data_IF_445087013630
#
_entry.id   IF_445087013630
#
_cell.length_a   1.000
_cell.length_b   1.000
_cell.length_c   1.000
_cell.angle_alpha   90.00
_cell.angle_beta   90.00
_cell.angle_gamma   90.00
#
_symmetry.space_group_name_H-M   'P 1'
#
loop_
_entity.id
_entity.type
_entity.pdbx_description
1 polymer ?
#
# COMPACT_ATOMS: atom_id res chain seq x y z
N UNK A 1 -9.23 -0.49 -20.17
CA UNK A 1 -9.11 0.06 -18.84
C UNK A 1 -8.97 -0.14 -17.69
N UNK A 2 -7.51 -0.48 -17.60
CA UNK A 2 -7.17 -1.10 -15.97
C UNK A 2 -7.64 -0.73 -14.71
N UNK A 3 -8.98 -1.31 -14.45
CA UNK A 3 -9.57 -1.11 -12.86
C UNK A 3 -8.07 -0.61 -11.94
N UNK A 4 -7.98 0.42 -11.51
CA UNK A 4 -7.00 0.56 -10.33
C UNK A 4 -7.75 -0.14 -9.18
N UNK A 5 -7.06 -1.28 -8.39
CA UNK A 5 -7.38 -1.50 -7.36
C UNK A 5 -7.30 -1.02 -6.25
N UNK A 6 -8.23 -0.11 -5.17
CA UNK A 6 -7.71 0.64 -4.41
C UNK A 6 -7.66 -0.19 -2.78
N UNK A 7 -8.53 -0.96 -2.82
CA UNK A 7 -8.56 -1.79 -1.56
C UNK A 7 -7.36 -2.56 -1.22
N UNK A 8 -6.75 -2.32 -0.28
CA UNK A 8 -5.56 -3.17 0.40
C UNK A 8 -5.88 -3.50 1.74
N UNK A 9 -5.26 -4.55 1.93
CA UNK A 9 -5.03 -5.07 3.16
C UNK A 9 -3.65 -5.28 3.74
N UNK A 10 -3.27 -4.05 4.46
CA UNK A 10 -2.07 -3.77 5.54
C UNK A 10 -2.26 -4.51 6.57
N UNK A 11 -1.06 -5.42 6.54
CA UNK A 11 -0.86 -6.65 7.44
C UNK A 11 0.48 -5.90 8.36
N UNK A 12 0.21 -5.10 9.71
CA UNK A 12 1.40 -5.19 10.35
C UNK A 12 1.99 -6.01 11.22
N UNK A 13 3.83 -5.91 10.90
CA UNK A 13 4.80 -6.97 10.70
C UNK A 13 5.08 -6.79 12.02
N UNK A 14 4.36 -6.41 13.07
CA UNK A 14 4.56 -6.09 14.69
C UNK A 14 3.62 -6.67 15.68
N UNK A 15 2.87 -6.47 15.30
CA UNK A 15 1.76 -7.74 15.70
C UNK A 15 0.70 -8.60 14.86
N UNK A 16 0.60 -8.71 13.55
CA UNK A 16 0.18 -9.39 12.99
C UNK A 16 -1.54 -9.25 12.16
N UNK A 17 -1.85 -7.77 13.02
CA UNK A 17 -2.64 -7.39 12.74
C UNK A 17 -3.21 -6.88 10.94
N UNK A 18 -4.43 -7.20 10.66
CA UNK A 18 -4.47 -7.14 9.37
C UNK A 18 -6.11 -6.21 9.01
N UNK A 19 -5.74 -4.90 8.70
CA UNK A 19 -6.71 -3.90 8.26
C UNK A 19 -6.65 -3.55 6.87
N UNK A 20 -7.97 -4.21 6.25
CA UNK A 20 -8.29 -3.63 4.78
C UNK A 20 -8.79 -1.65 4.45
N UNK A 21 -7.71 -1.34 3.87
CA UNK A 21 -7.88 -0.02 3.85
C UNK A 21 -8.51 -0.04 2.74
N UNK A 22 -8.79 1.62 1.93
CA UNK A 22 -8.81 1.77 0.51
C UNK A 22 -7.83 2.92 0.46
N UNK A 23 -6.70 2.63 -0.23
CA UNK A 23 -5.42 3.26 -0.86
C UNK A 23 -6.04 4.70 -1.38
N UNK A 24 -5.47 5.92 -0.99
CA UNK A 24 -5.33 7.28 -1.19
C UNK A 24 -4.98 7.51 -3.00
N UNK A 25 -6.12 7.71 -4.24
CA UNK A 25 -5.50 8.24 -5.17
C UNK A 25 -4.42 9.11 -5.63
N UNK A 26 -4.69 9.79 -4.48
CA UNK A 26 -4.08 11.14 -4.54
C UNK A 26 -3.05 11.72 -4.17
N UNK A 27 -2.07 10.51 -2.88
CA UNK A 27 -1.26 10.97 -2.22
C UNK A 27 -0.71 9.31 -2.00
N UNK A 28 0.48 9.52 -1.56
CA UNK A 28 1.15 8.27 -0.89
C UNK A 28 1.59 7.88 0.02
N UNK A 29 1.42 6.96 0.94
CA UNK A 29 1.17 7.18 2.15
C UNK A 29 2.11 6.09 2.45
N UNK A 30 3.08 7.17 3.24
CA UNK A 30 4.69 7.27 3.74
C UNK A 30 4.42 6.48 5.15
N UNK A 31 3.03 6.95 6.32
CA UNK A 31 3.40 6.48 7.48
C UNK A 31 1.96 6.02 7.93
N UNK A 32 2.01 4.42 8.49
CA UNK A 32 0.69 4.24 8.78
C UNK A 32 0.94 3.33 10.19
N UNK A 33 0.01 4.30 11.09
CA UNK A 33 -0.54 3.62 12.38
C UNK A 33 -1.46 2.52 12.64
N UNK A 34 -0.68 1.62 12.99
CA UNK A 34 -1.48 0.58 13.12
C UNK A 34 -2.40 0.65 14.14
N UNK A 35 -4.13 0.07 13.81
CA UNK A 35 -4.98 0.50 14.37
C UNK A 35 -5.01 -0.49 15.82
N UNK A 36 -4.45 -1.60 15.53
CA UNK A 36 -4.15 -2.28 17.12
C UNK A 36 -3.32 -1.85 18.10
N UNK A 37 -2.32 -2.06 17.30
CA UNK A 37 -0.91 -1.41 18.70
C UNK A 37 0.05 -0.31 18.72
N UNK A 38 -1.27 0.82 17.70
CA UNK A 38 -0.73 2.15 17.43
C UNK A 38 0.75 2.31 17.29
N UNK A 39 1.45 1.35 16.58
CA UNK A 39 2.94 1.47 15.86
C UNK A 39 2.75 2.67 14.80
N UNK A 40 3.98 3.75 14.47
CA UNK A 40 3.92 3.55 13.14
C UNK A 40 4.55 2.59 12.25
N UNK A 41 4.61 2.28 11.52
CA UNK A 41 5.03 1.70 10.27
C UNK A 41 5.27 2.28 9.10
N UNK A 42 6.81 2.43 8.49
CA UNK A 42 7.45 2.76 7.48
C UNK A 42 7.63 2.20 6.58
N UNK A 43 7.86 2.75 4.99
CA UNK A 43 7.76 1.55 3.90
C UNK A 43 9.60 1.35 4.08
N UNK A 44 9.69 -0.12 3.80
CA UNK A 44 11.00 -0.85 3.51
C UNK A 44 11.78 0.07 2.74
N UNK A 45 13.00 -0.04 2.54
CA UNK A 45 14.08 0.67 1.66
C UNK A 45 13.79 0.28 0.15
N UNK A 46 13.62 0.96 -0.39
CA UNK A 46 12.75 0.85 -1.61
C UNK A 46 11.17 0.32 -2.56
N UNK A 47 10.56 0.97 -1.07
CA UNK A 47 9.39 0.93 -1.92
C UNK A 47 8.40 2.06 -1.74
N UNK A 48 7.62 2.47 -2.47
CA UNK A 48 6.79 3.77 -2.46
C UNK A 48 5.99 4.13 -1.01
N UNK A 49 5.48 3.04 -0.65
CA UNK A 49 4.42 3.26 0.29
C UNK A 49 4.38 2.30 1.40
N UNK A 50 3.60 2.36 2.18
CA UNK A 50 3.37 1.30 3.18
C UNK A 50 2.90 0.26 2.63
N UNK A 51 2.05 0.33 1.86
CA UNK A 51 1.22 -0.79 0.95
C UNK A 51 1.92 -1.59 0.18
N UNK A 52 3.26 -1.22 -0.03
CA UNK A 52 4.26 -1.58 -1.26
C UNK A 52 4.49 -2.51 -0.41
N UNK A 53 5.25 -1.93 0.70
CA UNK A 53 5.89 -2.79 2.03
C UNK A 53 5.11 -4.35 2.38
N UNK A 54 3.68 -3.64 2.92
CA UNK A 54 2.92 -4.60 3.88
C UNK A 54 1.35 -4.41 3.23
N UNK A 55 0.93 -3.81 2.29
CA UNK A 55 -0.50 -4.00 1.45
C UNK A 55 -0.10 -5.44 0.64
N UNK A 56 -1.47 -5.68 0.02
CA UNK A 56 -1.46 -6.96 -0.51
C UNK A 56 -1.70 -6.64 -1.70
N UNK A 57 -2.09 -5.55 -2.15
CA UNK A 57 -2.30 -5.08 -3.60
C UNK A 57 -0.67 -3.24 -3.72
N UNK A 58 -0.25 -3.57 -4.69
CA UNK A 58 0.49 -2.18 -5.80
C UNK A 58 0.05 -0.76 -4.78
N UNK A 59 0.98 -0.24 -4.38
CA UNK A 59 0.49 1.63 -4.87
C UNK A 59 -0.36 2.01 -5.88
N UNK A 60 -1.45 2.88 -6.17
CA UNK A 60 -2.31 2.99 -7.29
C UNK A 60 -1.36 3.21 -8.98
N UNK A 61 -0.37 4.30 -8.20
CA UNK A 61 0.60 4.97 -9.02
C UNK A 61 1.89 3.88 -9.73
N UNK A 62 1.94 2.70 -8.96
CA UNK A 62 2.44 1.29 -9.95
C UNK A 62 1.54 0.25 -10.54
N UNK A 63 -0.04 0.05 -10.25
CA UNK A 63 -0.49 0.11 -10.90
C UNK A 63 -1.16 0.31 -12.16
N UNK A 64 -1.10 1.79 -12.24
CA UNK A 64 -0.64 2.90 -13.82
C UNK A 64 -0.23 2.55 -14.04
N UNK A 65 1.36 2.87 -13.59
CA UNK A 65 2.49 2.54 -14.32
C UNK A 65 2.67 1.12 -15.19
N UNK A 66 1.80 0.09 -14.61
CA UNK A 66 2.20 -1.12 -15.45
C UNK A 66 1.01 -0.94 -16.74
N UNK A 67 0.64 0.15 -17.27
CA UNK A 67 0.61 0.18 -19.00
C UNK A 67 1.84 0.81 -19.86
N UNK A 68 2.78 0.38 -19.39
CA UNK A 68 3.68 -0.01 -20.60
C UNK A 68 4.16 -1.27 -21.39
N UNK A 69 2.95 -1.93 -21.72
CA UNK A 69 3.82 -2.60 -22.87
C UNK A 69 3.31 -1.66 -23.62
N UNK A 70 4.35 -1.39 -24.77
CA UNK A 70 5.85 -2.16 -25.27
C UNK A 70 5.77 -2.77 -26.51
N UNK A 71 4.89 -2.29 -27.32
CA UNK A 71 5.11 -2.78 -28.84
C UNK A 71 4.64 -1.24 -30.03
#
# INVERSE_FOLDING_TARGET
MAAIVLDSTITCPTCGHRKEETMPTDACVWFYECAHCKTMLRPKHGDCCVYCSYGTNRCPSMQQSGSCCGS
#
